data_IF_575707280107
#
_entry.id   IF_575707280107
#
_cell.length_a   1.000
_cell.length_b   1.000
_cell.length_c   1.000
_cell.angle_alpha   90.00
_cell.angle_beta   90.00
_cell.angle_gamma   90.00
#
_symmetry.space_group_name_H-M   'P 1'
#
loop_
_entity.id
_entity.type
_entity.pdbx_description
1 polymer ?
#
# COMPACT_ATOMS: atom_id res chain seq x y z
N UNK A 1 -21.79 -2.24 45.92
CA UNK A 1 -21.14 -1.10 45.22
C UNK A 1 -20.81 -0.23 43.41
N UNK A 2 -21.02 0.29 43.19
CA UNK A 2 -21.21 0.56 41.41
C UNK A 2 -19.47 0.96 41.77
N UNK A 3 -18.64 0.57 40.99
CA UNK A 3 -17.33 1.44 40.80
C UNK A 3 -17.82 2.40 40.09
N UNK A 4 -17.33 3.84 40.11
CA UNK A 4 -17.24 5.28 39.75
C UNK A 4 -15.94 4.99 39.10
N UNK A 5 -15.58 4.23 37.66
CA UNK A 5 -14.96 5.15 36.88
C UNK A 5 -14.32 6.23 36.34
N UNK A 6 -13.19 6.80 37.46
CA UNK A 6 -13.58 8.30 36.44
C UNK A 6 -12.32 7.86 35.54
N UNK A 7 -12.51 8.53 34.45
CA UNK A 7 -11.92 9.36 33.53
C UNK A 7 -11.30 10.29 33.41
N UNK A 8 -9.79 10.17 33.61
CA UNK A 8 -8.63 10.74 33.63
C UNK A 8 -8.72 11.68 32.33
N UNK A 9 -9.18 13.02 32.59
CA UNK A 9 -8.86 14.00 30.86
C UNK A 9 -7.62 13.76 30.13
N UNK A 10 -7.41 13.15 28.79
CA UNK A 10 -6.41 13.55 28.45
C UNK A 10 -6.23 14.98 27.87
N UNK A 11 -5.08 14.87 27.63
CA UNK A 11 -4.40 16.30 27.57
C UNK A 11 -4.08 16.35 26.25
N UNK A 12 -4.52 17.60 25.47
CA UNK A 12 -4.86 18.52 24.44
C UNK A 12 -3.91 17.63 23.28
N UNK A 13 -2.37 18.37 23.82
CA UNK A 13 -1.21 17.87 22.76
C UNK A 13 -1.40 16.36 22.83
N UNK A 14 -1.95 15.47 23.76
CA UNK A 14 -1.99 14.00 23.17
C UNK A 14 -3.05 13.89 22.33
N UNK A 15 -4.22 14.08 22.21
CA UNK A 15 -5.31 14.65 21.08
C UNK A 15 -4.70 14.57 19.62
N UNK A 16 -3.99 15.67 19.76
CA UNK A 16 -3.23 16.02 18.84
C UNK A 16 -2.46 15.04 17.91
N UNK A 17 -1.34 14.03 19.26
CA UNK A 17 -0.34 12.93 18.72
C UNK A 17 -1.41 12.34 18.07
N UNK A 18 -2.60 12.06 18.96
CA UNK A 18 -3.37 11.09 18.28
C UNK A 18 -4.34 10.80 17.07
N UNK A 19 -4.23 12.31 16.56
CA UNK A 19 -4.37 12.12 15.10
C UNK A 19 -3.57 12.13 13.55
N UNK A 20 -2.30 12.66 14.28
CA UNK A 20 -1.34 12.74 12.94
C UNK A 20 -0.56 11.41 13.50
N UNK A 21 -0.40 10.99 14.60
CA UNK A 21 1.03 9.94 15.05
C UNK A 21 0.42 8.48 15.49
N UNK A 22 -1.18 8.53 16.29
CA UNK A 22 -1.82 7.82 16.65
C UNK A 22 -1.19 7.30 18.07
N UNK A 23 -1.74 6.36 18.87
CA UNK A 23 -1.28 6.23 20.24
C UNK A 23 -0.35 5.64 20.23
N UNK A 24 0.57 6.10 21.51
CA UNK A 24 1.59 4.83 21.90
C UNK A 24 1.15 3.74 21.45
N UNK A 25 2.37 2.62 21.75
CA UNK A 25 2.11 1.34 21.64
C UNK A 25 1.76 0.62 22.95
N UNK A 26 2.57 1.36 24.35
CA UNK A 26 2.21 0.91 25.30
C UNK A 26 0.51 1.68 26.05
N UNK A 27 0.27 2.47 25.28
CA UNK A 27 -1.11 2.91 25.71
C UNK A 27 -2.51 2.33 24.97
N UNK A 28 -2.42 1.08 23.86
CA UNK A 28 -2.63 0.24 23.47
C UNK A 28 -3.35 -1.05 23.78
N UNK A 29 -4.67 -1.46 23.96
CA UNK A 29 -5.30 -2.68 24.25
C UNK A 29 -4.57 -3.67 23.44
N UNK A 30 -4.02 -3.75 22.33
CA UNK A 30 -4.35 -4.33 21.51
C UNK A 30 -2.96 -4.50 20.73
N UNK A 31 -2.13 -5.14 20.26
CA UNK A 31 -0.71 -5.40 19.67
C UNK A 31 -1.52 -4.65 17.96
N UNK A 32 -0.79 -3.63 18.12
CA UNK A 32 -0.84 -2.85 16.61
C UNK A 32 -0.73 -3.14 15.56
N UNK A 33 -1.26 -3.81 14.53
CA UNK A 33 -1.63 -4.30 12.80
C UNK A 33 -0.56 -2.99 12.75
N UNK A 34 0.11 -3.14 11.55
CA UNK A 34 0.72 -2.53 10.47
C UNK A 34 0.13 -2.15 8.88
N UNK A 35 -0.89 -0.96 9.62
CA UNK A 35 -2.10 -0.56 8.33
C UNK A 35 -1.12 -0.81 7.27
N UNK A 36 0.27 -0.39 7.00
CA UNK A 36 0.53 -0.37 5.43
C UNK A 36 0.47 -1.13 4.34
N UNK A 37 0.69 -2.52 5.30
CA UNK A 37 0.16 -4.13 4.48
C UNK A 37 -1.07 -3.84 3.61
N UNK A 38 -2.21 -3.20 4.57
CA UNK A 38 -3.70 -2.78 3.86
C UNK A 38 -3.53 -2.03 2.89
N UNK A 39 -2.40 -0.82 3.00
CA UNK A 39 -2.54 0.09 1.65
C UNK A 39 -1.39 -0.38 0.60
N UNK A 40 -0.51 -1.34 0.96
CA UNK A 40 0.29 -1.83 -0.02
C UNK A 40 -0.44 -2.92 -0.78
N UNK A 41 -1.64 -3.79 -0.46
CA UNK A 41 -2.69 -4.76 -1.06
C UNK A 41 -3.85 -3.91 -1.74
N UNK A 42 -4.05 -2.75 -1.69
CA UNK A 42 -4.72 -1.73 -2.38
C UNK A 42 -4.36 -1.26 -3.53
N UNK A 43 -3.02 -0.72 -3.30
CA UNK A 43 -1.81 -0.28 -4.33
C UNK A 43 -1.94 -1.43 -5.25
N UNK A 44 -1.57 -2.57 -4.73
CA UNK A 44 -1.25 -3.84 -5.56
C UNK A 44 -2.64 -4.41 -6.45
N UNK A 45 -3.86 -4.24 -5.83
CA UNK A 45 -4.85 -4.47 -7.02
C UNK A 45 -5.51 -3.48 -7.47
N UNK A 46 -5.01 -2.12 -8.01
CA UNK A 46 -5.14 -0.93 -8.20
C UNK A 46 -3.96 -1.18 -10.13
N UNK A 47 -2.43 -1.59 -9.71
CA UNK A 47 -2.03 -1.64 -10.30
C UNK A 47 -2.47 -3.12 -11.26
N UNK A 48 -2.94 -4.41 -10.41
CA UNK A 48 -3.59 -5.31 -11.42
C UNK A 48 -4.44 -4.57 -12.16
N UNK A 49 -4.99 -3.94 -12.05
CA UNK A 49 -5.94 -3.37 -13.00
C UNK A 49 -5.54 -2.51 -14.40
N UNK A 50 -4.32 -1.75 -13.64
CA UNK A 50 -3.49 -1.59 -15.09
C UNK A 50 -2.54 -2.19 -15.89
N UNK A 51 -2.11 -3.17 -15.44
CA UNK A 51 -1.41 -4.23 -16.06
C UNK A 51 -2.77 -4.98 -16.48
N UNK A 52 -4.02 -5.30 -16.25
CA UNK A 52 -5.23 -5.61 -17.49
C UNK A 52 -5.51 -5.19 -18.52
N UNK A 53 -5.73 -3.71 -18.18
CA UNK A 53 -5.59 -3.02 -19.03
C UNK A 53 -4.45 -2.87 -20.19
N UNK A 54 -3.41 -2.56 -19.40
CA UNK A 54 -1.86 -2.33 -20.85
C UNK A 54 -1.98 -3.96 -21.55
N UNK A 55 -2.16 -5.18 -20.74
CA UNK A 55 -1.96 -6.19 -21.37
C UNK A 55 -3.18 -6.06 -23.15
N UNK A 56 -4.28 -5.86 -22.35
CA UNK A 56 -5.48 -5.83 -23.71
C UNK A 56 -5.39 -4.74 -24.40
N UNK A 57 -4.52 -3.70 -24.27
CA UNK A 57 -4.24 -2.57 -25.58
C UNK A 57 -2.87 -3.63 -26.40
N UNK A 58 -2.00 -3.90 -25.72
CA UNK A 58 -0.91 -5.11 -26.41
C UNK A 58 -1.29 -6.05 -27.26
N UNK A 59 -2.86 -6.76 -26.76
CA UNK A 59 -3.22 -7.65 -27.82
C UNK A 59 -3.94 -7.08 -28.59
N UNK A 60 -4.48 -6.23 -28.65
CA UNK A 60 -5.00 -5.30 -29.88
C UNK A 60 -4.48 -4.57 -30.63
N UNK A 61 -3.43 -4.11 -30.23
CA UNK A 61 -1.97 -3.81 -31.11
C UNK A 61 -1.21 -5.02 -31.86
N UNK A 62 -1.32 -6.44 -31.57
CA UNK A 62 -1.02 -7.50 -31.79
C UNK A 62 0.40 -7.43 -31.66
N UNK A 63 0.95 -7.00 -30.50
CA UNK A 63 2.39 -7.13 -30.00
C UNK A 63 3.31 -6.87 -30.69
N UNK A 64 2.77 -5.25 -31.52
CA UNK A 64 3.75 -4.93 -32.28
C UNK A 64 4.36 -3.67 -31.73
N UNK A 65 5.31 -3.97 -31.59
CA UNK A 65 6.14 -2.90 -30.80
C UNK A 65 6.88 -1.90 -31.55
N UNK A 66 6.59 -1.44 -32.89
CA UNK A 66 7.20 -0.27 -33.78
C UNK A 66 6.74 0.79 -33.46
N UNK A 67 7.70 1.61 -33.56
CA UNK A 67 7.67 3.00 -33.27
C UNK A 67 6.19 4.15 -33.41
N UNK A 68 6.06 3.54 -34.50
CA UNK A 68 4.32 3.90 -35.30
C UNK A 68 3.52 4.15 -34.35
N UNK A 69 3.53 2.67 -33.77
CA UNK A 69 1.84 1.96 -32.98
C UNK A 69 2.43 2.40 -31.55
N UNK A 70 3.77 2.68 -31.20
CA UNK A 70 3.69 3.39 -30.47
C UNK A 70 3.17 4.63 -29.78
N UNK A 71 3.55 5.38 -30.96
CA UNK A 71 2.89 7.10 -31.04
C UNK A 71 1.59 6.77 -31.23
N UNK A 72 0.95 6.01 -31.82
CA UNK A 72 -0.59 6.16 -32.03
C UNK A 72 -1.05 5.86 -30.40
N UNK A 73 -0.47 4.56 -29.44
CA UNK A 73 -1.01 4.90 -28.05
C UNK A 73 -0.57 5.92 -27.00
N UNK A 74 0.71 6.69 -27.37
CA UNK A 74 0.88 7.78 -26.72
C UNK A 74 -0.45 8.72 -26.63
N UNK A 75 -0.11 9.08 -28.56
CA UNK A 75 -1.77 9.96 -28.43
C UNK A 75 -2.82 9.49 -28.31
N UNK A 76 -3.21 8.24 -28.21
CA UNK A 76 -4.36 8.20 -27.54
C UNK A 76 -4.60 8.29 -25.55
N UNK A 77 -3.45 7.99 -25.20
CA UNK A 77 -3.37 8.72 -23.95
C UNK A 77 -3.50 10.12 -23.52
N UNK A 78 -3.02 10.91 -24.55
CA UNK A 78 -3.25 12.06 -24.65
C UNK A 78 -4.36 13.30 -25.04
N UNK A 79 -5.36 12.30 -25.79
CA UNK A 79 -6.72 12.79 -26.24
C UNK A 79 -7.90 12.07 -25.33
N UNK A 80 -7.57 11.20 -24.94
CA UNK A 80 -8.55 10.76 -23.95
C UNK A 80 -8.25 10.96 -22.42
N UNK A 81 -9.47 11.41 -21.56
CA UNK A 81 -9.01 12.43 -20.55
C UNK A 81 -9.66 11.44 -19.57
N UNK A 82 -10.10 10.31 -19.55
CA UNK A 82 -9.78 8.79 -19.08
C UNK A 82 -8.81 8.20 -18.80
N UNK A 83 -8.34 7.86 -19.97
CA UNK A 83 -7.00 6.83 -19.94
C UNK A 83 -5.64 7.98 -19.63
N UNK A 84 -5.77 9.63 -19.43
CA UNK A 84 -4.69 10.05 -19.32
C UNK A 84 -4.72 10.05 -17.41
N UNK A 85 -6.14 10.52 -17.32
CA UNK A 85 -6.46 10.04 -15.68
C UNK A 85 -6.16 9.16 -15.04
N UNK A 86 -6.12 7.59 -15.32
CA UNK A 86 -6.04 6.51 -15.11
C UNK A 86 -4.41 6.50 -14.91
N UNK A 87 -3.75 6.91 -15.50
CA UNK A 87 -2.59 7.13 -16.30
C UNK A 87 -1.69 8.10 -15.26
N UNK A 88 -2.08 9.05 -14.87
CA UNK A 88 -1.32 9.89 -13.55
C UNK A 88 -2.02 8.99 -12.42
N UNK A 89 -3.21 8.79 -12.33
CA UNK A 89 -3.40 7.76 -10.91
C UNK A 89 -2.21 6.86 -11.11
N UNK A 90 -2.33 6.16 -11.84
CA UNK A 90 -0.69 4.81 -11.86
C UNK A 90 0.44 5.70 -11.52
N UNK A 91 0.78 6.43 -11.97
CA UNK A 91 1.87 7.02 -11.27
C UNK A 91 1.70 7.72 -9.60
N UNK A 92 0.69 8.44 -9.37
CA UNK A 92 0.72 8.56 -7.98
C UNK A 92 0.48 7.47 -7.59
N UNK A 93 0.23 6.55 -7.52
CA UNK A 93 -0.08 5.07 -6.54
C UNK A 93 1.42 4.55 -6.38
N UNK A 94 2.35 4.95 -7.89
CA UNK A 94 3.83 3.73 -7.60
C UNK A 94 4.45 4.98 -6.42
N UNK A 95 4.27 6.51 -6.87
CA UNK A 95 5.03 6.97 -5.79
C UNK A 95 4.66 6.83 -4.37
N UNK A 96 3.37 6.41 -4.01
CA UNK A 96 2.49 5.93 -3.04
C UNK A 96 3.47 4.27 -2.41
N UNK A 97 3.17 3.84 -3.17
CA UNK A 97 3.95 2.40 -3.26
C UNK A 97 5.53 2.57 -2.65
N UNK A 98 6.33 3.07 -3.35
CA UNK A 98 7.33 3.50 -2.78
C UNK A 98 7.67 3.87 -1.54
N UNK A 99 6.51 5.14 -1.13
CA UNK A 99 6.73 5.73 0.83
C UNK A 99 6.30 5.01 1.31
N UNK A 100 5.23 3.67 1.29
CA UNK A 100 4.73 2.98 2.01
C UNK A 100 5.75 1.86 2.46
N UNK A 101 6.38 1.14 0.79
CA UNK A 101 7.44 0.46 1.04
C UNK A 101 8.54 0.78 2.03
N UNK A 102 9.21 2.04 1.75
CA UNK A 102 10.40 2.48 3.16
C UNK A 102 9.76 2.21 4.13
N UNK A 103 8.37 2.66 4.63
CA UNK A 103 7.66 2.65 5.84
C UNK A 103 7.77 1.57 6.53
N UNK A 104 7.47 0.24 5.50
CA UNK A 104 7.21 -0.91 6.33
C UNK A 104 8.78 -1.32 6.58
N UNK A 105 9.59 -1.26 5.83
CA UNK A 105 10.96 -1.73 5.72
C UNK A 105 11.49 -1.43 7.36
N UNK A 106 11.13 -0.03 7.41
CA UNK A 106 11.43 0.41 8.60
C UNK A 106 10.62 0.10 9.64
N UNK A 107 9.15 -0.53 10.02
CA UNK A 107 8.22 -1.42 10.98
C UNK A 107 9.54 -2.67 11.35
N UNK A 108 9.12 -3.28 9.97
CA UNK A 108 9.65 -4.92 10.20
C UNK A 108 10.81 -4.87 10.92
N UNK A 109 11.32 -4.45 10.92
CA UNK A 109 12.55 -4.24 12.07
C UNK A 109 11.99 -4.21 13.88
N UNK A 110 11.22 -3.80 13.97
CA UNK A 110 10.60 -4.02 15.60
C UNK A 110 9.01 -4.75 15.14
N UNK A 111 8.60 -5.97 14.49
CA UNK A 111 8.29 -7.03 14.10
C UNK A 111 8.88 -8.38 14.79
N UNK A 112 7.82 -8.78 15.89
CA UNK A 112 8.96 -10.31 16.23
C UNK A 112 8.31 -11.17 14.97
N UNK A 113 7.60 -11.47 14.76
CA UNK A 113 7.46 -12.84 13.71
C UNK A 113 7.06 -12.84 12.43
N UNK A 114 7.64 -13.41 11.57
CA UNK A 114 7.55 -13.32 10.02
C UNK A 114 7.53 -12.52 9.31
N UNK A 115 9.01 -11.43 9.54
CA UNK A 115 9.53 -10.46 8.83
C UNK A 115 9.65 -10.85 7.44
N UNK A 116 10.19 -12.21 7.16
CA UNK A 116 10.07 -12.49 5.62
C UNK A 116 9.35 -12.42 5.06
N UNK A 117 7.80 -12.19 5.57
CA UNK A 117 6.35 -12.54 4.89
C UNK A 117 6.60 -10.62 4.11
N UNK A 118 6.64 -10.23 5.08
CA UNK A 118 6.90 -8.62 4.98
C UNK A 118 8.08 -8.09 4.31
N UNK A 119 9.02 -8.70 3.84
CA UNK A 119 9.75 -8.39 2.81
C UNK A 119 9.30 -8.70 1.54
N UNK A 120 9.16 -10.10 1.51
CA UNK A 120 8.51 -10.23 -0.40
C UNK A 120 7.15 -9.37 -0.28
N UNK A 121 6.65 -9.12 0.71
CA UNK A 121 5.49 -7.82 0.39
C UNK A 121 6.05 -6.87 0.22
N UNK A 122 6.99 -6.23 0.22
CA UNK A 122 7.64 -5.16 -0.28
C UNK A 122 8.23 -5.50 -1.48
N UNK A 123 9.29 -6.67 -1.45
CA UNK A 123 9.42 -7.11 -3.07
C UNK A 123 8.70 -6.92 -4.49
N UNK A 124 7.90 -7.75 -4.32
CA UNK A 124 6.59 -7.86 -4.73
C UNK A 124 5.69 -6.50 -5.34
N UNK A 125 5.72 -5.75 -4.28
CA UNK A 125 4.83 -4.64 -4.65
C UNK A 125 5.86 -3.36 -5.22
N UNK A 126 6.85 -3.57 -5.25
CA UNK A 126 7.90 -2.37 -6.01
C UNK A 126 8.18 -3.16 -7.48
N UNK A 127 8.33 -4.72 -7.59
CA UNK A 127 8.27 -5.35 -8.89
C UNK A 127 6.81 -5.19 -9.12
N UNK A 128 6.23 -4.47 -9.33
CA UNK A 128 5.08 -4.37 -9.98
C UNK A 128 4.32 -6.10 -9.89
N UNK A 129 4.57 -7.11 -9.11
CA UNK A 129 4.00 -8.23 -9.64
C UNK A 129 2.76 -8.78 -8.36
N UNK A 130 1.96 -7.54 -9.00
CA UNK A 130 0.90 -7.14 -7.86
C UNK A 130 0.10 -8.20 -7.62
N UNK A 131 -0.34 -9.57 -8.36
CA UNK A 131 -1.00 -10.92 -7.54
C UNK A 131 -0.14 -11.33 -6.16
N UNK A 132 0.83 -11.72 -6.49
CA UNK A 132 1.82 -11.96 -5.31
C UNK A 132 1.83 -10.70 -4.50
N UNK A 133 2.28 -9.29 -4.46
CA UNK A 133 1.95 -8.68 -3.67
C UNK A 133 0.16 -8.66 -3.03
N UNK A 134 -0.29 -8.98 -3.54
CA UNK A 134 -1.81 -8.94 -3.08
C UNK A 134 -1.83 -9.86 -1.83
N UNK A 135 -1.34 -11.13 -2.28
CA UNK A 135 -1.07 -12.52 -1.19
C UNK A 135 -0.28 -12.17 -0.09
N UNK A 136 0.96 -11.27 -0.42
CA UNK A 136 1.79 -11.43 0.58
C UNK A 136 1.44 -10.19 1.45
N UNK A 137 0.96 -9.48 1.04
CA UNK A 137 0.28 -8.02 1.93
C UNK A 137 -0.95 -8.36 2.68
N UNK A 138 -1.34 -8.90 2.35
CA UNK A 138 -2.72 -10.21 3.06
C UNK A 138 -2.16 -10.65 4.05
N UNK A 139 -1.25 -11.85 3.87
CA UNK A 139 -0.82 -12.46 4.77
C UNK A 139 0.11 -11.83 6.21
N UNK A 140 0.97 -10.64 5.30
CA UNK A 140 2.11 -10.27 6.79
C UNK A 140 0.64 -8.97 7.16
N UNK A 141 -0.37 -8.79 7.06
CA UNK A 141 -1.20 -8.09 7.34
C UNK A 141 -1.90 -8.92 9.05
N UNK A 142 -1.86 -9.96 8.43
CA UNK A 142 -2.68 -10.87 9.38
C UNK A 142 -1.86 -11.50 10.36
N UNK A 143 -0.62 -11.44 9.87
CA UNK A 143 0.88 -12.34 11.09
C UNK A 143 1.34 -11.75 11.41
N UNK A 144 2.04 -10.30 10.92
CA UNK A 144 2.29 -9.37 11.20
C UNK A 144 2.21 -8.83 12.56
N UNK A 145 2.07 -8.85 13.76
CA UNK A 145 2.23 -8.29 14.96
C UNK A 145 3.50 -7.31 15.46
N UNK A 146 3.59 -5.77 15.60
CA UNK A 146 4.27 -5.39 16.28
C UNK A 146 4.77 -5.44 17.52
N UNK A 147 6.06 -5.61 18.08
CA UNK A 147 6.37 -6.45 19.30
C UNK A 147 6.83 -5.02 20.05
N UNK A 148 6.18 -4.85 21.23
CA UNK A 148 6.58 -3.83 21.98
C UNK A 148 7.14 -4.07 23.24
N UNK A 149 8.56 -4.44 23.91
CA UNK A 149 9.33 -4.19 24.31
C UNK A 149 9.50 -2.51 25.00
#
# INVERSE_FOLDING_TARGET
MKKIVKHKKIPFITKLRYLFIGKRPTERKTLPKIQEYLYLCFNSIYILCFTIYLVNVLIQKRFDFSIQKFSEVLMEWQQNIIVRAFVTLFIMVLIINIILAIHVFYIIKKTEFNRWIGYLSILFSILLLSPFAIVFSYVAYEKNQIAFE
#
